data_IF_675003281201
#
_entry.id   IF_675003281201
#
_cell.length_a   1.000
_cell.length_b   1.000
_cell.length_c   1.000
_cell.angle_alpha   90.00
_cell.angle_beta   90.00
_cell.angle_gamma   90.00
#
_symmetry.space_group_name_H-M   'P 1'
#
loop_
_entity.id
_entity.type
_entity.pdbx_description
1 polymer ?
#
# COMPACT_ATOMS: atom_id res chain seq x y z
N UNK A 1 -7.19 26.08 -0.54
CA UNK A 1 -8.48 24.82 -0.99
C UNK A 1 -7.43 23.41 -0.86
N UNK A 2 -6.55 23.13 -1.41
CA UNK A 2 -5.83 21.52 -1.52
C UNK A 2 -5.34 21.24 -0.11
N UNK A 3 -5.13 22.25 0.77
CA UNK A 3 -4.79 21.91 1.97
C UNK A 3 -5.93 21.48 3.08
N UNK A 4 -7.05 22.55 2.73
CA UNK A 4 -8.05 21.92 3.80
C UNK A 4 -8.39 20.19 2.94
N UNK A 5 -8.68 20.15 1.69
CA UNK A 5 -8.76 18.21 1.39
C UNK A 5 -7.78 17.41 1.63
N UNK A 6 -6.34 17.84 1.69
CA UNK A 6 -5.65 16.90 2.25
C UNK A 6 -5.59 16.78 4.59
N UNK A 7 -6.16 17.82 4.91
CA UNK A 7 -6.48 17.98 6.29
C UNK A 7 -7.88 17.25 6.51
N UNK A 8 -8.94 17.11 6.08
CA UNK A 8 -10.17 16.63 5.56
C UNK A 8 -9.63 15.26 5.04
N UNK A 9 -9.00 14.39 4.69
CA UNK A 9 -8.36 13.29 3.81
C UNK A 9 -9.75 13.01 2.73
N UNK A 10 -9.89 14.25 2.71
CA UNK A 10 -10.10 13.66 1.15
C UNK A 10 -9.92 14.40 0.03
N UNK A 11 -9.27 12.81 -1.02
CA UNK A 11 -8.88 13.20 -1.94
C UNK A 11 -7.28 13.70 -2.59
N UNK A 12 -6.73 14.69 -0.97
CA UNK A 12 -5.42 14.94 -1.01
C UNK A 12 -4.44 14.49 -0.24
N UNK A 13 -3.13 14.47 -0.05
CA UNK A 13 -2.42 13.83 1.15
C UNK A 13 -1.06 14.58 1.12
N UNK A 14 -0.71 15.20 2.03
CA UNK A 14 0.12 16.40 2.15
C UNK A 14 2.00 15.86 1.29
N UNK A 15 1.92 14.67 1.03
CA UNK A 15 3.20 14.58 -0.31
C UNK A 15 2.68 14.70 -1.22
N UNK A 16 1.12 14.34 -1.64
CA UNK A 16 1.20 14.69 -3.36
C UNK A 16 0.88 16.90 -3.59
N UNK A 17 0.35 17.14 -2.43
CA UNK A 17 0.86 18.36 -2.43
C UNK A 17 2.24 18.86 -2.35
N UNK A 18 3.16 18.21 -1.69
CA UNK A 18 4.77 18.98 -1.65
C UNK A 18 5.37 18.51 -3.01
N UNK A 19 4.71 17.56 -3.50
CA UNK A 19 5.33 17.15 -5.30
C UNK A 19 4.73 18.44 -6.23
N UNK A 20 3.60 18.65 -5.89
CA UNK A 20 2.54 19.92 -6.33
C UNK A 20 3.36 21.13 -6.45
N UNK A 21 4.37 21.34 -5.21
CA UNK A 21 4.40 22.89 -4.91
C UNK A 21 5.90 22.66 -5.13
N UNK A 22 6.85 22.13 -4.08
CA UNK A 22 7.81 21.80 -3.90
C UNK A 22 9.02 21.49 -4.67
N UNK A 23 8.96 19.95 -4.47
CA UNK A 23 9.23 19.34 -5.17
C UNK A 23 8.71 17.91 -5.10
N UNK A 24 9.41 17.25 -6.62
CA UNK A 24 9.20 15.57 -7.01
C UNK A 24 9.68 14.64 -5.87
N UNK A 25 10.94 14.82 -5.99
CA UNK A 25 11.81 14.18 -4.83
C UNK A 25 13.05 13.11 -5.95
N UNK A 26 13.17 12.01 -5.29
CA UNK A 26 14.24 11.15 -5.74
C UNK A 26 13.54 10.39 -6.19
N UNK A 27 13.47 9.87 -7.92
CA UNK A 27 12.90 8.64 -8.34
C UNK A 27 14.26 7.32 -8.22
N UNK A 28 13.44 5.92 -7.82
CA UNK A 28 13.26 5.01 -7.86
C UNK A 28 13.09 4.24 -9.00
N UNK A 29 14.03 2.86 -9.19
CA UNK A 29 13.58 1.92 -9.68
C UNK A 29 13.89 0.56 -9.34
N UNK A 30 13.07 -0.50 -9.01
CA UNK A 30 12.96 -1.78 -8.27
C UNK A 30 13.97 -1.46 -6.80
N UNK A 31 13.99 -0.60 -6.23
CA UNK A 31 14.32 -0.05 -4.54
C UNK A 31 15.18 0.75 -4.94
N UNK A 32 16.30 0.90 -5.78
CA UNK A 32 17.45 1.66 -6.29
C UNK A 32 17.59 2.89 -6.88
N UNK A 33 18.63 3.63 -6.55
CA UNK A 33 18.05 5.07 -7.67
C UNK A 33 18.53 4.72 -8.92
N UNK A 34 18.02 5.73 -10.09
CA UNK A 34 18.40 5.51 -11.01
C UNK A 34 20.20 4.85 -11.56
N UNK A 35 20.73 3.97 -11.84
CA UNK A 35 21.48 3.39 -12.24
C UNK A 35 21.74 3.11 -13.79
N UNK A 36 20.55 2.44 -14.05
CA UNK A 36 20.72 2.11 -15.68
C UNK A 36 20.76 2.84 -16.69
N UNK A 37 21.34 2.64 -17.78
CA UNK A 37 21.91 3.38 -18.97
C UNK A 37 22.70 3.59 -19.53
N UNK A 38 23.54 4.42 -20.04
CA UNK A 38 24.90 4.05 -20.15
C UNK A 38 25.73 3.59 -19.69
N UNK A 39 27.54 3.36 -20.65
CA UNK A 39 28.02 2.56 -19.36
C UNK A 39 28.95 3.99 -18.40
N UNK A 40 28.30 3.65 -17.40
CA UNK A 40 29.20 4.89 -16.17
C UNK A 40 27.59 5.73 -16.06
N UNK A 41 26.86 5.92 -16.73
CA UNK A 41 25.92 6.90 -16.37
C UNK A 41 24.60 6.50 -16.81
N UNK A 42 23.72 6.61 -15.87
CA UNK A 42 22.15 6.83 -16.41
C UNK A 42 21.66 7.61 -17.48
N UNK A 43 22.30 8.68 -17.97
CA UNK A 43 21.95 10.12 -19.15
C UNK A 43 23.02 10.30 -20.07
N UNK A 44 23.56 10.33 -21.45
CA UNK A 44 24.68 10.76 -22.12
C UNK A 44 24.50 12.43 -21.56
N UNK A 45 23.69 12.89 -21.16
CA UNK A 45 23.74 14.53 -20.75
C UNK A 45 24.75 14.47 -19.40
N UNK A 46 25.35 13.50 -18.41
CA UNK A 46 26.39 13.08 -17.66
C UNK A 46 27.27 13.09 -18.01
N UNK A 47 28.48 13.19 -17.01
CA UNK A 47 29.44 12.75 -17.03
C UNK A 47 29.67 11.38 -16.88
N UNK A 48 30.38 10.81 -17.46
CA UNK A 48 31.14 8.90 -17.14
C UNK A 48 31.10 9.51 -15.62
N UNK A 49 30.70 8.09 -14.61
CA UNK A 49 31.10 8.05 -13.14
C UNK A 49 30.45 8.98 -12.04
N UNK A 50 29.51 10.01 -12.76
CA UNK A 50 28.57 10.93 -11.83
C UNK A 50 27.37 10.43 -10.94
N UNK A 51 27.82 10.51 -9.88
CA UNK A 51 26.90 9.97 -8.63
C UNK A 51 26.05 11.05 -7.83
N UNK A 52 26.14 12.22 -8.57
CA UNK A 52 25.40 13.32 -8.01
C UNK A 52 24.01 12.92 -8.01
N UNK A 53 23.03 14.09 -7.27
CA UNK A 53 21.85 13.75 -7.07
C UNK A 53 20.72 13.91 -8.42
N UNK A 54 21.07 14.91 -9.04
CA UNK A 54 20.49 14.80 -10.61
C UNK A 54 21.02 14.04 -11.00
N UNK A 55 22.23 13.18 -11.27
CA UNK A 55 22.58 12.41 -12.37
C UNK A 55 22.24 11.17 -11.54
N UNK A 56 21.27 11.03 -11.02
CA UNK A 56 20.79 9.13 -10.45
C UNK A 56 19.32 9.60 -9.99
N UNK A 57 18.69 10.98 -10.79
CA UNK A 57 17.36 10.33 -10.84
C UNK A 57 16.73 11.57 -9.56
N UNK A 58 17.38 12.60 -9.00
CA UNK A 58 16.98 13.04 -8.40
C UNK A 58 15.95 14.14 -8.62
N UNK A 59 14.73 14.41 -8.60
CA UNK A 59 13.98 15.70 -9.36
C UNK A 59 13.52 17.11 -8.27
N UNK A 60 14.25 18.03 -8.63
CA UNK A 60 13.70 19.33 -8.14
C UNK A 60 12.89 20.11 -8.41
N UNK A 61 12.34 20.07 -9.58
CA UNK A 61 11.38 20.78 -10.24
C UNK A 61 9.82 19.87 -9.58
N UNK A 62 8.39 20.81 -9.42
CA UNK A 62 7.45 20.37 -8.78
C UNK A 62 6.67 20.48 -10.35
N UNK A 63 5.33 20.19 -10.06
CA UNK A 63 4.52 19.40 -10.84
C UNK A 63 4.15 21.43 -11.64
N UNK A 64 3.77 22.14 -10.39
CA UNK A 64 3.33 23.49 -10.98
C UNK A 64 4.87 24.37 -11.74
N UNK A 65 5.76 24.24 -11.31
CA UNK A 65 6.85 24.66 -12.16
C UNK A 65 7.08 24.02 -13.63
N UNK A 66 6.99 23.00 -14.03
CA UNK A 66 7.16 22.10 -14.65
C UNK A 66 8.85 21.19 -14.65
N UNK A 67 9.03 20.08 -15.47
CA UNK A 67 10.19 19.80 -15.23
C UNK A 67 10.62 19.62 -16.29
N UNK A 68 12.30 20.00 -16.32
CA UNK A 68 13.55 19.93 -17.68
C UNK A 68 12.97 18.46 -18.27
N UNK A 69 13.73 18.14 -19.59
CA UNK A 69 13.60 17.33 -19.62
C UNK A 69 13.96 15.57 -19.24
N UNK A 70 15.27 16.24 -18.67
CA UNK A 70 15.78 14.88 -18.00
C UNK A 70 14.89 14.51 -16.61
N UNK A 71 14.46 15.61 -16.11
CA UNK A 71 13.70 15.32 -14.88
C UNK A 71 12.28 14.64 -15.64
N UNK A 72 11.83 14.67 -16.24
CA UNK A 72 10.70 14.27 -16.80
C UNK A 72 10.84 12.86 -17.45
N UNK A 73 12.00 12.67 -17.92
CA UNK A 73 12.75 11.30 -18.03
C UNK A 73 12.67 10.52 -17.63
N UNK A 74 13.70 11.22 -16.03
CA UNK A 74 13.47 10.07 -14.88
C UNK A 74 12.27 9.93 -14.47
N UNK A 75 11.58 10.99 -14.27
CA UNK A 75 9.84 10.64 -13.52
C UNK A 75 9.28 9.38 -14.59
N UNK A 76 9.28 9.55 -15.79
CA UNK A 76 8.56 8.37 -16.43
C UNK A 76 9.15 7.12 -16.36
N UNK A 77 10.45 6.87 -15.67
CA UNK A 77 10.93 5.63 -15.43
C UNK A 77 10.56 4.80 -14.59
N UNK A 78 10.38 5.67 -13.30
CA UNK A 78 9.68 5.18 -12.32
C UNK A 78 8.30 5.53 -12.20
N UNK A 79 7.68 6.32 -12.84
CA UNK A 79 6.43 6.34 -12.94
C UNK A 79 5.81 4.02 -14.08
N UNK A 80 7.11 3.77 -14.82
CA UNK A 80 6.23 2.06 -15.27
C UNK A 80 6.73 1.36 -13.87
N UNK A 81 7.57 1.58 -12.73
CA UNK A 81 7.99 0.50 -11.81
C UNK A 81 6.17 0.63 -11.07
N UNK A 82 5.49 1.26 -11.10
CA UNK A 82 4.01 1.49 -10.61
C UNK A 82 3.27 0.80 -11.25
N UNK A 83 3.29 1.19 -12.62
CA UNK A 83 2.60 0.81 -13.78
C UNK A 83 2.30 -1.26 -13.91
N UNK A 84 3.80 -1.87 -13.92
CA UNK A 84 4.05 -2.54 -13.77
C UNK A 84 4.48 -3.77 -12.84
N UNK A 85 4.24 -3.12 -11.19
CA UNK A 85 4.16 -3.38 -10.25
C UNK A 85 2.45 -3.98 -9.72
N UNK A 86 1.79 -2.74 -10.06
CA UNK A 86 0.26 -3.01 -9.88
C UNK A 86 -0.16 -4.17 -10.81
N UNK A 87 0.51 -4.16 -11.98
CA UNK A 87 0.13 -5.32 -13.06
C UNK A 87 0.28 -6.64 -12.52
N UNK A 88 1.25 -6.86 -12.06
CA UNK A 88 1.92 -8.36 -11.68
C UNK A 88 0.72 -8.34 -9.99
N UNK A 89 1.16 -7.63 -9.13
CA UNK A 89 0.41 -7.85 -7.88
C UNK A 89 -0.80 -8.68 -8.05
N UNK A 90 -1.97 -8.29 -9.06
CA UNK A 90 -3.12 -8.99 -9.29
C UNK A 90 -3.22 -10.61 -9.63
N UNK A 91 -2.18 -10.95 -10.09
CA UNK A 91 -2.10 -12.76 -10.63
C UNK A 91 -1.69 -13.27 -9.27
N UNK A 92 -0.57 -12.91 -8.80
CA UNK A 92 -0.01 -13.89 -7.41
C UNK A 92 -1.34 -13.58 -6.67
N UNK A 93 -2.14 -12.17 -5.78
CA UNK A 93 -2.63 -12.34 -4.81
C UNK A 93 -4.52 -13.40 -5.25
N UNK A 94 -4.77 -12.87 -6.79
CA UNK A 94 -5.44 -13.65 -6.76
C UNK A 94 -5.67 -15.31 -7.23
N UNK A 95 -4.14 -15.62 -7.31
CA UNK A 95 -4.07 -17.09 -7.23
C UNK A 95 -3.74 -17.45 -5.86
N UNK A 96 -3.30 -16.84 -5.06
CA UNK A 96 -3.04 -17.21 -3.57
C UNK A 96 -4.40 -17.32 -2.71
N UNK A 97 -5.45 -16.37 -3.31
CA UNK A 97 -7.05 -16.46 -2.74
C UNK A 97 -7.48 -17.51 -3.25
N UNK A 98 -7.46 -17.97 -4.48
CA UNK A 98 -8.35 -19.42 -4.96
C UNK A 98 -8.17 -20.30 -4.61
N UNK A 99 -6.68 -20.39 -3.98
CA UNK A 99 -5.97 -21.78 -3.54
C UNK A 99 -6.49 -21.82 -2.05
N UNK A 100 -6.39 -20.61 -0.84
CA UNK A 100 -6.83 -20.57 0.27
C UNK A 100 -8.87 -20.92 0.28
N UNK A 101 -9.28 -20.30 -0.47
CA UNK A 101 -10.69 -20.39 -0.73
C UNK A 101 -11.24 -21.49 -1.03
N UNK A 102 -10.81 -22.04 -1.95
CA UNK A 102 -11.10 -23.82 -2.49
C UNK A 102 -10.72 -24.83 -1.35
N UNK A 103 -9.77 -24.45 -0.13
CA UNK A 103 -9.06 -25.24 0.53
C UNK A 103 -9.83 -25.12 2.16
N UNK A 104 -10.57 -23.88 2.13
CA UNK A 104 -11.16 -23.43 3.54
C UNK A 104 -12.83 -23.37 3.33
N UNK A 105 -13.19 -23.39 1.75
CA UNK A 105 -15.01 -23.87 1.57
C UNK A 105 -16.15 -24.51 2.31
N UNK A 106 -15.07 -25.69 2.58
CA UNK A 106 -16.13 -27.07 3.62
C UNK A 106 -15.73 -26.28 4.94
N UNK A 107 -15.26 -25.56 5.66
CA UNK A 107 -14.96 -25.30 7.11
C UNK A 107 -16.86 -24.61 7.34
N UNK A 108 -17.66 -24.85 8.31
CA UNK A 108 -18.31 -24.41 9.16
C UNK A 108 -18.37 -24.45 10.54
N UNK A 109 -19.01 -23.26 11.17
CA UNK A 109 -18.93 -23.52 12.22
C UNK A 109 -20.72 -24.14 13.00
N UNK A 110 -20.69 -24.98 13.43
CA UNK A 110 -21.85 -25.94 14.21
C UNK A 110 -21.92 -24.92 15.26
N UNK A 111 -23.78 -25.69 15.89
CA UNK A 111 -24.04 -24.79 17.14
C UNK A 111 -23.30 -24.68 18.09
N UNK A 112 -22.70 -26.01 18.08
CA UNK A 112 -21.61 -26.35 19.76
C UNK A 112 -20.57 -24.73 19.93
N UNK A 113 -20.29 -24.35 18.62
CA UNK A 113 -19.21 -23.37 18.15
C UNK A 113 -18.17 -23.64 18.35
N UNK A 114 -18.02 -24.27 17.43
CA UNK A 114 -16.89 -25.73 16.85
C UNK A 114 -16.71 -25.38 15.38
N UNK A 115 -15.26 -25.40 15.19
CA UNK A 115 -14.98 -25.06 13.76
C UNK A 115 -15.05 -26.30 12.87
N UNK A 116 -15.68 -27.40 12.02
CA UNK A 116 -16.07 -28.38 11.54
C UNK A 116 -15.24 -28.33 9.86
N UNK A 117 -14.64 -29.37 9.48
CA UNK A 117 -14.72 -29.81 8.01
C UNK A 117 -15.94 -30.72 7.93
N UNK A 118 -16.35 -30.80 6.55
CA UNK A 118 -17.41 -31.20 5.79
C UNK A 118 -17.78 -32.96 6.23
N UNK A 119 -16.39 -33.48 6.84
CA UNK A 119 -16.18 -35.16 7.15
C UNK A 119 -16.56 -35.14 8.92
N UNK A 120 -16.79 -33.64 9.32
CA UNK A 120 -16.92 -34.02 11.01
C UNK A 120 -15.99 -33.90 11.89
N UNK A 121 -14.30 -33.63 10.74
CA UNK A 121 -13.58 -33.59 11.48
C UNK A 121 -13.60 -32.14 12.10
N UNK A 122 -13.15 -32.04 13.72
CA UNK A 122 -12.85 -30.80 14.47
C UNK A 122 -11.70 -29.73 13.82
N UNK A 123 -11.86 -28.51 13.31
CA UNK A 123 -10.29 -27.80 13.31
C UNK A 123 -10.09 -26.92 14.33
N UNK A 124 -11.31 -26.43 14.29
CA UNK A 124 -10.85 -26.08 15.91
C UNK A 124 -12.18 -25.52 16.97
N UNK A 125 -11.54 -25.62 18.68
CA UNK A 125 -12.90 -26.03 19.65
C UNK A 125 -13.63 -24.99 19.95
N UNK A 126 -13.07 -23.70 19.35
CA UNK A 126 -13.86 -22.74 19.72
C UNK A 126 -13.86 -21.84 18.18
N UNK A 127 -14.42 -21.08 17.79
CA UNK A 127 -14.22 -20.36 16.42
C UNK A 127 -13.75 -19.21 17.20
N UNK A 128 -12.62 -18.39 16.66
CA UNK A 128 -11.49 -17.49 16.97
C UNK A 128 -11.81 -17.22 18.23
N UNK A 129 -11.11 -18.53 19.19
CA UNK A 129 -11.00 -18.37 20.75
C UNK A 129 -12.03 -17.98 21.77
N UNK A 130 -12.54 -16.68 21.02
CA UNK A 130 -13.84 -15.85 21.57
C UNK A 130 -15.23 -16.12 20.99
N UNK A 131 -15.22 -16.80 19.71
CA UNK A 131 -16.58 -17.15 19.71
C UNK A 131 -17.45 -15.71 19.04
N UNK A 132 -16.75 -14.79 18.94
CA UNK A 132 -17.36 -13.88 18.00
C UNK A 132 -16.62 -13.04 16.29
N UNK A 133 -17.82 -13.13 15.97
CA UNK A 133 -17.89 -12.56 14.28
C UNK A 133 -16.87 -11.47 13.81
N UNK A 134 -15.97 -11.48 13.40
CA UNK A 134 -15.18 -9.85 13.40
C UNK A 134 -15.69 -8.76 13.08
N UNK A 135 -16.96 -9.28 12.14
CA UNK A 135 -17.82 -8.06 11.79
C UNK A 135 -18.50 -7.37 12.57
N UNK A 136 -19.04 -8.15 14.27
CA UNK A 136 -19.36 -7.23 15.33
C UNK A 136 -18.66 -7.35 16.17
N UNK A 137 -17.29 -7.34 16.13
CA UNK A 137 -16.36 -7.02 16.63
C UNK A 137 -16.44 -5.54 16.63
N UNK A 138 -15.92 -4.76 17.78
CA UNK A 138 -15.24 -3.39 17.95
C UNK A 138 -14.03 -3.45 17.61
N UNK A 139 -13.32 -3.48 16.15
CA UNK A 139 -12.00 -3.49 15.30
C UNK A 139 -11.31 -4.44 16.00
N UNK A 140 -11.90 -5.53 16.36
CA UNK A 140 -11.31 -6.49 16.55
C UNK A 140 -11.57 -7.37 18.39
N UNK A 141 -11.93 -6.30 19.12
CA UNK A 141 -12.37 -6.46 20.36
C UNK A 141 -13.35 -6.85 20.60
N UNK A 142 -13.65 -8.14 21.28
CA UNK A 142 -15.03 -9.17 21.42
C UNK A 142 -16.20 -7.88 21.75
N UNK A 143 -15.91 -6.61 22.66
CA UNK A 143 -16.38 -5.96 23.40
C UNK A 143 -15.66 -4.55 23.43
N UNK A 144 -16.35 -3.48 23.34
CA UNK A 144 -15.85 -1.94 23.72
C UNK A 144 -16.02 -1.67 24.86
N UNK A 145 -15.95 -1.88 25.85
CA UNK A 145 -15.88 -1.57 27.65
C UNK A 145 -15.83 -0.43 27.71
N UNK A 146 -14.58 0.16 27.20
CA UNK A 146 -14.63 1.87 27.28
C UNK A 146 -15.92 2.43 26.61
N UNK A 147 -16.26 2.71 25.55
CA UNK A 147 -17.87 2.98 24.85
C UNK A 147 -19.00 2.35 25.82
N UNK A 148 -19.04 1.40 26.15
CA UNK A 148 -20.11 0.91 26.94
C UNK A 148 -20.17 1.83 27.99
N UNK A 149 -18.99 2.11 29.27
CA UNK A 149 -19.16 2.48 30.27
C UNK A 149 -19.48 4.40 29.88
N UNK A 150 -18.87 4.83 28.74
CA UNK A 150 -19.07 6.20 28.02
C UNK A 150 -20.58 6.38 27.80
N UNK A 151 -20.99 5.72 27.11
CA UNK A 151 -22.05 5.41 26.66
C UNK A 151 -23.41 5.21 28.23
N UNK A 152 -23.27 4.18 29.06
CA UNK A 152 -23.57 4.67 30.06
C UNK A 152 -23.46 5.54 31.15
N UNK A 153 -22.60 5.58 31.36
CA UNK A 153 -22.03 6.91 32.37
C UNK A 153 -21.69 8.17 32.30
N UNK A 154 -21.94 8.88 30.73
CA UNK A 154 -22.09 9.84 30.39
C UNK A 154 -20.90 10.86 30.47
N UNK A 155 -19.60 10.26 31.31
CA UNK A 155 -18.53 10.87 31.12
C UNK A 155 -17.33 10.34 29.82
#
# INVERSE_FOLDING_TARGET
EAVIMACTGARANPLNITQMAACLGQQSVRGERIKRGYMGRALPHFKPGDIGAKARGFVYGSFKKGLNPIEFFFHAMGGREGLVDTAVRTAQSGYMYRRLANALQDLHVEYDGTVRTSTGAIVQFRYGEDSVDPAKSYHGRPVDIDGIIQKVYGR
#
